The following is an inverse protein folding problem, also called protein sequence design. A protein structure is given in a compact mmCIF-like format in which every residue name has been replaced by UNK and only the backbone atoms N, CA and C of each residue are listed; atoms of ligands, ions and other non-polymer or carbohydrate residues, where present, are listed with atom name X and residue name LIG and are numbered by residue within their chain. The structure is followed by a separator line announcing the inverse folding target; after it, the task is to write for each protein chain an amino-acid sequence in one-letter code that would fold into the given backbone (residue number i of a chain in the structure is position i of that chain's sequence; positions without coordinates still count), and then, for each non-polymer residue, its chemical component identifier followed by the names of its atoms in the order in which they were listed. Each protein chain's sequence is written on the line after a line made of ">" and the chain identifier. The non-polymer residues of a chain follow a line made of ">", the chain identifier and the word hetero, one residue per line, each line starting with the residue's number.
data_IF_568220216092
#
_entry.id   IF_568220216092
#
_cell.length_a   1.000
_cell.length_b   1.000
_cell.length_c   1.000
_cell.angle_alpha   90.00
_cell.angle_beta   90.00
_cell.angle_gamma   90.00
#
_symmetry.space_group_name_H-M   'P 1'
#
loop_
_entity.id
_entity.type
_entity.pdbx_description
1 polymer ?
#
# COMPACT_ATOMS: atom_id res chain seq x y z
N UNK A 1 0.54 -29.05 -7.29
CA UNK A 1 -0.23 -28.85 -6.47
C UNK A 1 0.47 -28.48 -5.01
N UNK A 2 -0.12 -28.16 -4.07
CA UNK A 2 0.37 -27.52 -2.63
C UNK A 2 1.30 -28.66 -2.37
N UNK A 3 2.33 -28.49 -1.79
CA UNK A 3 2.88 -29.03 -0.61
C UNK A 3 2.68 -29.27 0.71
N UNK A 4 1.84 -29.92 1.57
CA UNK A 4 1.39 -29.33 3.16
C UNK A 4 2.18 -29.47 4.18
N UNK A 5 2.37 -28.56 5.18
CA UNK A 5 3.08 -28.51 5.59
C UNK A 5 2.65 -27.65 7.24
N UNK A 6 2.42 -28.67 8.27
CA UNK A 6 2.02 -27.75 9.40
C UNK A 6 2.85 -27.87 10.22
N UNK A 7 3.15 -26.19 11.10
CA UNK A 7 3.73 -25.73 11.87
C UNK A 7 2.51 -26.25 13.15
N UNK A 8 1.84 -26.06 13.59
CA UNK A 8 1.03 -26.34 14.73
C UNK A 8 -0.22 -24.83 15.21
N UNK A 9 -0.15 -24.45 14.01
CA UNK A 9 -0.88 -22.90 14.11
C UNK A 9 -2.44 -23.13 13.57
N UNK A 10 -2.65 -24.16 13.64
CA UNK A 10 -4.45 -24.25 13.16
C UNK A 10 -4.26 -24.14 11.98
N UNK A 11 -3.87 -24.90 10.71
CA UNK A 11 -3.17 -24.40 9.29
C UNK A 11 -1.95 -24.78 8.54
N UNK A 12 -1.88 -25.43 7.65
CA UNK A 12 -1.32 -25.50 6.82
C UNK A 12 -0.54 -24.33 5.80
N UNK A 13 0.79 -24.40 5.63
CA UNK A 13 1.54 -23.82 4.36
C UNK A 13 1.43 -24.89 3.25
N UNK A 14 1.68 -23.89 2.14
CA UNK A 14 2.04 -24.54 0.97
C UNK A 14 4.12 -24.62 0.95
N UNK A 15 4.47 -25.50 0.66
CA UNK A 15 5.84 -25.38 0.85
C UNK A 15 6.45 -25.41 -0.47
N UNK A 16 7.36 -24.32 -0.92
CA UNK A 16 7.95 -24.15 -2.29
C UNK A 16 9.35 -24.10 -2.10
N UNK A 17 10.03 -25.27 -2.96
CA UNK A 17 11.24 -25.07 -3.22
C UNK A 17 12.24 -25.19 -4.19
N UNK A 18 13.36 -25.27 -5.10
CA UNK A 18 13.68 -25.42 -5.99
C UNK A 18 12.76 -26.13 -7.48
N UNK A 19 13.03 -27.38 -6.59
CA UNK A 19 12.53 -28.68 -7.46
C UNK A 19 10.47 -28.53 -8.10
N UNK A 20 10.01 -27.78 -6.52
CA UNK A 20 8.71 -27.97 -6.66
C UNK A 20 7.85 -26.65 -6.03
N UNK A 21 6.72 -25.89 -6.68
CA UNK A 21 5.93 -24.83 -6.19
C UNK A 21 4.66 -25.13 -6.82
N UNK A 22 3.66 -24.27 -6.15
CA UNK A 22 1.84 -24.71 -6.58
C UNK A 22 1.43 -23.79 -7.12
N UNK A 23 1.78 -24.21 -8.75
CA UNK A 23 0.45 -23.15 -9.63
C UNK A 23 -0.72 -22.93 -9.65
N UNK A 24 -0.91 -22.04 -9.98
CA UNK A 24 -2.87 -21.69 -10.09
C UNK A 24 -3.20 -21.94 -11.70
N UNK A 25 -4.08 -21.97 -12.25
CA UNK A 25 -4.38 -22.26 -13.33
C UNK A 25 -5.07 -20.71 -14.01
N UNK A 26 -4.58 -19.92 -15.06
CA UNK A 26 -4.98 -18.73 -15.82
C UNK A 26 -7.08 -19.16 -15.85
N UNK A 27 -7.50 -17.59 -15.56
CA UNK A 27 -9.08 -17.75 -15.01
C UNK A 27 -9.64 -17.64 -16.46
N UNK A 28 -10.21 -18.41 -16.56
CA UNK A 28 -11.37 -17.99 -18.00
C UNK A 28 -12.78 -17.87 -18.12
N UNK A 29 -12.84 -17.37 -18.78
CA UNK A 29 -14.59 -16.88 -18.66
C UNK A 29 -15.69 -18.46 -19.03
N UNK A 30 -16.21 -18.31 -18.00
CA UNK A 30 -16.57 -19.83 -18.22
C UNK A 30 -17.99 -20.18 -19.32
N UNK A 31 -18.37 -21.00 -19.70
CA UNK A 31 -19.74 -21.32 -20.85
C UNK A 31 -21.04 -20.72 -20.30
N UNK A 32 -22.12 -21.24 -20.93
CA UNK A 32 -23.16 -20.17 -20.42
C UNK A 32 -24.11 -21.58 -19.61
N UNK A 33 -24.25 -20.66 -17.91
CA UNK A 33 -24.87 -21.50 -17.20
C UNK A 33 -23.91 -22.80 -16.16
N UNK A 34 -22.49 -22.44 -16.63
CA UNK A 34 -21.53 -22.63 -15.69
C UNK A 34 -20.53 -21.86 -15.02
N UNK A 35 -20.78 -22.58 -13.67
CA UNK A 35 -19.74 -21.37 -12.56
C UNK A 35 -18.82 -22.23 -12.01
N UNK A 36 -17.58 -21.39 -12.07
CA UNK A 36 -16.45 -21.76 -11.72
C UNK A 36 -16.22 -22.06 -10.10
N UNK A 37 -15.78 -22.64 -9.10
CA UNK A 37 -15.67 -22.41 -7.90
C UNK A 37 -14.11 -22.71 -7.25
N UNK A 38 -13.56 -21.95 -6.63
CA UNK A 38 -11.89 -22.13 -6.15
C UNK A 38 -12.23 -22.17 -4.43
N UNK A 39 -11.79 -23.30 -4.17
CA UNK A 39 -12.12 -23.45 -2.29
C UNK A 39 -11.27 -23.32 -1.47
N UNK A 40 -10.58 -22.78 -1.03
CA UNK A 40 -9.55 -22.77 0.30
C UNK A 40 -10.29 -23.01 2.03
N UNK A 41 -10.19 -23.83 2.71
CA UNK A 41 -10.12 -24.49 3.62
C UNK A 41 -9.49 -24.67 4.77
N UNK A 42 -9.40 -24.73 6.35
CA UNK A 42 -8.56 -25.77 7.27
C UNK A 42 -8.33 -26.90 6.95
N UNK A 43 -8.93 -27.77 6.13
CA UNK A 43 -8.84 -28.86 5.89
C UNK A 43 -7.63 -29.18 4.82
N UNK A 44 -7.42 -28.34 4.32
CA UNK A 44 -6.11 -28.18 3.00
C UNK A 44 -6.47 -27.98 1.48
N UNK A 45 -7.44 -27.55 1.14
CA UNK A 45 -8.11 -26.81 -0.19
C UNK A 45 -7.53 -25.96 -0.12
N UNK A 46 -6.36 -25.57 -1.01
CA UNK A 46 -5.73 -24.50 -1.86
C UNK A 46 -6.26 -24.05 -3.36
N UNK A 47 -7.20 -22.88 -2.97
CA UNK A 47 -7.80 -22.67 -4.46
C UNK A 47 -8.43 -23.78 -5.44
N UNK A 48 -8.85 -24.87 -4.36
CA UNK A 48 -9.15 -26.00 -5.38
C UNK A 48 -10.30 -25.73 -6.49
N UNK A 49 -9.80 -25.91 -7.70
CA UNK A 49 -10.99 -25.51 -8.93
C UNK A 49 -11.72 -26.46 -8.89
N UNK A 50 -13.19 -26.41 -8.70
CA UNK A 50 -14.57 -27.44 -9.35
C UNK A 50 -15.18 -26.56 -10.28
N UNK A 51 -16.50 -27.36 -10.84
CA UNK A 51 -17.26 -26.46 -11.70
C UNK A 51 -18.89 -26.78 -11.26
N UNK A 52 -19.81 -26.28 -11.42
CA UNK A 52 -21.34 -26.32 -11.22
C UNK A 52 -21.90 -25.80 -12.32
N UNK A 53 -23.36 -26.85 -12.37
CA UNK A 53 -24.28 -26.54 -13.52
C UNK A 53 -25.56 -25.66 -12.69
N UNK A 54 -25.90 -24.33 -13.52
CA UNK A 54 -26.88 -23.49 -12.92
C UNK A 54 -28.05 -24.93 -13.26
N UNK A 55 -29.47 -24.57 -12.34
CA UNK A 55 -30.56 -25.94 -12.29
C UNK A 55 -30.11 -26.99 -11.32
N UNK A 56 -29.30 -27.58 -11.28
CA UNK A 56 -29.03 -28.48 -10.47
C UNK A 56 -29.81 -28.47 -9.31
N UNK A 57 -30.54 -29.28 -8.90
CA UNK A 57 -31.45 -29.47 -7.92
C UNK A 57 -30.89 -30.16 -6.72
N UNK A 58 -30.20 -29.16 -5.90
CA UNK A 58 -29.57 -29.96 -4.47
C UNK A 58 -31.10 -30.33 -3.71
N UNK A 59 -30.79 -31.83 -3.42
CA UNK A 59 -31.96 -32.29 -2.37
C UNK A 59 -31.00 -32.05 -1.24
N UNK A 60 -31.25 -31.09 -0.63
CA UNK A 60 -30.21 -30.81 1.16
C UNK A 60 -31.70 -31.61 1.84
N UNK A 61 -31.10 -32.77 2.69
CA UNK A 61 -31.43 -33.10 4.20
C UNK A 61 -31.80 -32.08 4.90
N UNK A 62 -31.07 -30.78 4.55
CA UNK A 62 -31.00 -30.32 5.81
C UNK A 62 -32.59 -29.26 5.81
N UNK A 63 -32.81 -28.93 7.03
CA UNK A 63 -34.01 -28.26 7.54
C UNK A 63 -33.85 -26.54 7.37
N UNK A 64 -32.45 -26.10 6.68
CA UNK A 64 -32.15 -24.52 6.61
C UNK A 64 -31.59 -24.43 5.32
N UNK A 65 -32.19 -23.76 3.90
CA UNK A 65 -31.82 -23.37 2.83
C UNK A 65 -31.46 -21.48 3.07
N UNK A 66 -30.44 -21.50 3.06
CA UNK A 66 -30.30 -20.26 2.80
C UNK A 66 -29.65 -19.50 1.44
N UNK A 67 -30.60 -18.86 0.86
CA UNK A 67 -30.60 -18.19 -0.23
C UNK A 67 -30.14 -17.07 -0.37
N UNK A 68 -29.23 -16.66 -1.44
CA UNK A 68 -28.00 -15.66 -1.38
C UNK A 68 -28.76 -14.84 -2.82
N UNK A 69 -29.39 -13.76 -3.33
CA UNK A 69 -30.04 -13.35 -4.72
C UNK A 69 -28.88 -12.41 -4.82
N UNK A 70 -28.28 -12.18 -6.14
CA UNK A 70 -27.50 -11.17 -6.42
C UNK A 70 -28.50 -9.85 -7.61
N UNK A 71 -29.18 -8.88 -7.09
CA UNK A 71 -30.03 -7.96 -7.51
C UNK A 71 -29.27 -6.99 -8.37
N UNK A 72 -29.29 -7.53 -9.64
CA UNK A 72 -28.96 -6.43 -10.74
C UNK A 72 -30.06 -5.51 -10.73
N UNK A 73 -30.99 -4.93 -10.25
CA UNK A 73 -31.65 -4.11 -10.18
C UNK A 73 -31.28 -2.91 -9.42
N UNK A 74 -30.60 -2.98 -8.33
CA UNK A 74 -30.01 -2.05 -7.52
C UNK A 74 -29.06 -0.77 -8.11
N UNK A 75 -28.57 0.13 -8.00
CA UNK A 75 -27.40 1.08 -7.91
C UNK A 75 -25.92 0.23 -7.49
N UNK A 76 -25.19 -0.21 -8.81
CA UNK A 76 -23.96 -0.05 -8.15
C UNK A 76 -23.27 0.39 -7.76
N UNK A 77 -22.88 -0.01 -6.21
CA UNK A 77 -21.52 0.69 -5.79
C UNK A 77 -20.25 0.51 -6.05
N UNK A 78 -19.17 0.88 -5.42
CA UNK A 78 -17.74 1.06 -5.77
C UNK A 78 -17.50 0.13 -6.92
N UNK A 79 -16.33 1.25 -7.43
CA UNK A 79 -15.23 -0.02 -8.40
C UNK A 79 -14.06 -0.42 -7.69
N UNK A 80 -13.67 -1.53 -8.05
CA UNK A 80 -12.46 -2.52 -7.12
C UNK A 80 -10.71 -1.45 -7.83
N UNK A 81 -10.30 -1.05 -7.54
CA UNK A 81 -9.15 -0.20 -8.00
C UNK A 81 -7.90 -1.09 -8.51
N UNK A 82 -8.17 -2.51 -6.83
CA UNK A 82 -7.18 -3.66 -7.11
C UNK A 82 -6.69 -4.29 -5.70
N UNK A 83 -5.93 -4.95 -5.53
CA UNK A 83 -5.36 -6.10 -4.79
C UNK A 83 -3.85 -6.10 -4.64
N UNK A 84 -3.37 -6.05 -3.62
CA UNK A 84 -1.67 -5.99 -3.73
C UNK A 84 -0.97 -6.24 -2.42
N UNK A 85 0.16 -5.67 -2.28
CA UNK A 85 0.91 -5.87 -1.24
C UNK A 85 2.09 -4.67 -1.05
N UNK A 86 2.88 -4.39 0.14
CA UNK A 86 3.95 -3.21 0.16
C UNK A 86 5.21 -3.87 -0.73
N UNK A 87 5.66 -3.37 -0.76
CA UNK A 87 7.41 -3.76 -1.32
C UNK A 87 8.22 -2.71 -0.27
N UNK A 88 8.68 -3.56 0.94
CA UNK A 88 8.99 -3.20 2.05
C UNK A 88 10.50 -3.83 2.35
N UNK A 89 11.35 -2.90 2.78
CA UNK A 89 13.02 -3.57 3.00
C UNK A 89 12.97 -4.71 3.32
N UNK A 90 11.89 -5.06 4.10
CA UNK A 90 12.19 -6.49 4.57
C UNK A 90 11.63 -7.68 4.12
N UNK A 91 11.00 -6.98 3.16
CA UNK A 91 10.34 -7.85 1.94
C UNK A 91 10.97 -7.91 1.01
N UNK A 92 11.63 -7.34 0.43
CA UNK A 92 13.30 -7.08 -0.56
C UNK A 92 14.20 -7.94 -0.02
N UNK A 93 14.59 -7.64 1.38
CA UNK A 93 15.71 -8.56 1.75
C UNK A 93 15.53 -10.01 1.55
N UNK A 94 14.20 -10.39 1.97
CA UNK A 94 13.95 -11.77 2.61
C UNK A 94 13.76 -12.97 1.36
N UNK A 95 12.99 -11.74 0.15
CA UNK A 95 13.38 -12.26 -1.83
C UNK A 95 14.30 -12.51 -1.68
N UNK A 96 15.53 -11.39 -1.91
CA UNK A 96 16.21 -11.61 -2.32
C UNK A 96 17.74 -12.82 -1.80
N UNK A 97 16.95 -12.82 -0.47
CA UNK A 97 17.70 -14.32 0.23
C UNK A 97 17.46 -15.59 -0.12
N UNK A 98 16.79 -15.89 -1.27
CA UNK A 98 16.22 -16.89 -1.89
C UNK A 98 17.26 -17.31 -2.92
N UNK A 99 17.12 -18.10 -3.64
CA UNK A 99 18.07 -18.77 -4.94
C UNK A 99 16.84 -18.07 -6.07
N UNK A 100 17.92 -17.85 -6.91
CA UNK A 100 17.32 -16.83 -8.23
C UNK A 100 16.12 -17.44 -8.69
N UNK A 101 15.83 -18.23 -8.99
CA UNK A 101 14.70 -19.53 -9.70
C UNK A 101 13.50 -19.34 -7.99
N UNK A 102 13.95 -19.43 -7.12
CA UNK A 102 12.51 -19.43 -6.10
C UNK A 102 12.19 -17.51 -6.15
N UNK A 103 12.93 -16.74 -6.33
CA UNK A 103 13.15 -15.23 -6.49
C UNK A 103 11.67 -14.99 -7.50
N UNK A 104 11.99 -15.29 -8.84
CA UNK A 104 11.28 -15.66 -10.30
C UNK A 104 9.85 -15.77 -9.88
N UNK A 105 10.14 -17.10 -8.93
CA UNK A 105 9.21 -17.60 -8.75
C UNK A 105 7.94 -17.31 -8.06
N UNK A 106 8.26 -16.68 -6.63
CA UNK A 106 7.91 -15.76 -5.77
C UNK A 106 6.81 -14.51 -6.43
N UNK A 107 7.80 -13.87 -7.48
CA UNK A 107 7.34 -12.65 -8.52
C UNK A 107 6.19 -13.63 -9.10
N UNK A 108 6.00 -14.50 -9.66
CA UNK A 108 5.25 -14.71 -10.66
C UNK A 108 3.79 -15.19 -9.50
N UNK A 109 4.07 -16.38 -8.51
CA UNK A 109 3.09 -16.27 -7.66
C UNK A 109 1.97 -15.16 -7.36
N UNK A 110 2.89 -13.79 -7.11
CA UNK A 110 2.19 -12.70 -7.10
C UNK A 110 1.53 -12.03 -7.68
N UNK A 111 2.46 -11.48 -9.03
CA UNK A 111 2.22 -10.95 -10.31
C UNK A 111 1.44 -11.72 -11.14
N UNK A 112 2.48 -12.59 -11.64
CA UNK A 112 1.87 -13.59 -12.39
C UNK A 112 0.57 -14.45 -12.88
N UNK A 113 0.27 -14.53 -14.33
CA UNK A 113 -0.88 -15.40 -14.77
C UNK A 113 -1.12 -16.34 -14.01
N UNK A 114 0.19 -17.49 -13.87
CA UNK A 114 -0.32 -18.87 -12.99
C UNK A 114 -0.10 -17.90 -10.84
N UNK A 115 -0.52 -17.12 -10.76
CA UNK A 115 -0.74 -16.52 -9.53
C UNK A 115 -1.66 -16.09 -8.99
N UNK A 116 -1.77 -15.30 -7.81
CA UNK A 116 -2.97 -13.91 -7.89
C UNK A 116 -3.32 -12.85 -8.12
N UNK A 117 -2.13 -12.58 -9.26
CA UNK A 117 -2.39 -11.28 -9.90
C UNK A 117 -2.36 -10.43 -9.42
N UNK A 118 -1.60 -9.95 -8.72
CA UNK A 118 -1.38 -8.31 -7.97
C UNK A 118 -1.64 -7.66 -9.08
N UNK A 119 -2.46 -6.62 -8.69
CA UNK A 119 -2.26 -4.95 -9.29
C UNK A 119 -2.24 -3.42 -8.46
N UNK A 120 -1.88 -4.30 -7.57
CA UNK A 120 -1.19 -2.62 -6.53
C UNK A 120 -0.16 -3.02 -5.52
N UNK A 121 0.75 -2.03 -5.46
CA UNK A 121 1.80 -1.89 -5.15
C UNK A 121 2.12 -0.78 -4.23
N UNK A 122 2.26 -1.05 -2.83
CA UNK A 122 2.81 0.10 -1.82
C UNK A 122 4.18 0.09 -1.45
N UNK A 123 4.67 1.27 -1.69
CA UNK A 123 6.01 1.91 -1.42
C UNK A 123 6.30 2.69 -0.67
N UNK A 124 7.20 2.78 0.60
CA UNK A 124 7.53 3.50 1.58
C UNK A 124 8.75 4.56 1.07
N UNK A 125 8.03 5.93 1.60
CA UNK A 125 8.96 6.60 0.74
C UNK A 125 10.35 6.69 2.13
N UNK A 126 11.47 6.21 1.96
CA UNK A 126 12.45 6.43 2.73
C UNK A 126 12.22 5.00 3.55
N UNK A 127 12.81 5.40 4.62
CA UNK A 127 12.53 4.26 5.61
C UNK A 127 11.26 3.88 6.33
N UNK A 128 11.00 2.44 7.06
CA UNK A 128 9.67 2.69 7.50
C UNK A 128 10.12 1.35 9.10
N UNK A 129 9.24 0.78 10.07
CA UNK A 129 10.01 0.04 11.13
C UNK A 129 10.02 -1.55 10.16
N UNK A 130 9.52 -1.64 9.02
CA UNK A 130 10.22 -3.06 8.23
C UNK A 130 11.77 -2.55 7.40
N UNK A 131 12.58 -1.93 8.01
CA UNK A 131 13.78 -1.14 7.31
C UNK A 131 14.80 -1.76 8.79
N UNK A 132 15.84 -1.77 8.26
CA UNK A 132 17.15 -2.54 9.07
C UNK A 132 17.54 -1.30 10.19
N UNK A 133 17.45 0.04 9.58
CA UNK A 133 17.46 1.30 10.00
C UNK A 133 16.58 2.35 9.80
N UNK A 134 16.56 3.18 10.50
CA UNK A 134 16.12 4.60 10.62
C UNK A 134 17.13 5.46 9.12
N UNK A 135 15.82 5.46 8.18
CA UNK A 135 16.62 6.54 7.07
C UNK A 135 15.65 7.62 6.51
N UNK A 136 16.19 8.34 5.49
CA UNK A 136 15.42 9.61 4.40
C UNK A 136 16.52 9.83 3.59
N UNK A 137 16.13 10.30 2.48
CA UNK A 137 16.60 10.73 1.16
C UNK A 137 17.64 12.06 1.19
N UNK A 138 17.53 12.26 2.21
CA UNK A 138 18.31 14.00 2.27
C UNK A 138 18.84 14.04 4.20
N UNK A 139 18.80 12.93 4.71
CA UNK A 139 19.66 12.84 6.51
C UNK A 139 20.95 13.70 6.62
N UNK A 140 22.03 13.71 5.74
CA UNK A 140 23.29 13.89 5.99
C UNK A 140 23.56 15.69 5.56
N UNK A 141 22.75 16.27 5.47
CA UNK A 141 22.52 17.81 5.04
C UNK A 141 21.36 18.59 5.84
N UNK A 142 21.82 19.23 6.69
CA UNK A 142 21.04 20.27 7.35
C UNK A 142 20.44 21.16 6.72
N UNK A 143 19.03 21.34 6.93
CA UNK A 143 18.64 22.64 5.70
C UNK A 143 18.78 22.74 4.36
N UNK A 144 18.85 21.50 3.14
CA UNK A 144 19.10 21.33 2.61
C UNK A 144 17.78 21.65 1.88
N UNK A 145 17.19 23.00 1.88
CA UNK A 145 16.09 23.46 1.41
C UNK A 145 16.11 23.45 -0.39
N UNK A 146 17.24 22.90 -1.24
CA UNK A 146 17.37 23.02 -2.52
C UNK A 146 17.69 21.29 -2.56
N UNK A 147 17.37 20.65 -2.23
CA UNK A 147 17.58 18.86 -2.47
C UNK A 147 18.80 19.20 -3.35
N UNK A 148 19.74 19.35 -2.51
CA UNK A 148 21.05 19.15 -3.99
C UNK A 148 21.68 18.18 -3.34
N UNK A 149 21.46 16.93 -2.04
CA UNK A 149 21.96 16.15 -1.84
C UNK A 149 20.91 14.83 -1.93
N UNK A 150 19.47 14.93 -2.05
CA UNK A 150 18.56 14.32 -2.67
C UNK A 150 19.54 13.16 -2.93
N UNK A 151 19.24 12.08 -2.59
CA UNK A 151 19.27 11.04 -3.34
C UNK A 151 18.63 9.50 -2.54
N UNK A 152 17.91 8.90 -3.66
CA UNK A 152 17.88 7.48 -3.50
C UNK A 152 18.43 6.91 -2.35
N UNK A 153 18.07 5.90 -1.56
CA UNK A 153 19.01 4.89 -0.79
C UNK A 153 19.48 3.61 -1.75
N UNK A 154 20.60 3.02 -0.71
CA UNK A 154 21.06 1.75 -1.22
C UNK A 154 19.63 0.59 -1.75
N UNK A 155 18.88 0.95 -0.83
CA UNK A 155 17.41 -0.04 -0.68
C UNK A 155 16.84 0.19 -1.52
N UNK A 156 17.05 1.29 -2.33
CA UNK A 156 15.66 1.66 -3.75
C UNK A 156 15.98 0.69 -4.91
N UNK A 157 17.57 0.74 -4.80
CA UNK A 157 18.38 0.80 -6.12
C UNK A 157 18.78 -0.71 -6.48
N UNK A 158 19.08 -1.14 -7.58
CA UNK A 158 20.12 -2.39 -7.79
C UNK A 158 21.53 -2.10 -7.92
N UNK A 159 22.18 -2.52 -6.52
CA UNK A 159 23.75 -2.27 -6.56
C UNK A 159 24.23 -4.18 -5.94
N UNK A 160 25.21 -4.59 -6.46
CA UNK A 160 25.88 -5.76 -6.45
C UNK A 160 26.10 -6.18 -4.97
N UNK A 161 26.21 -4.84 -4.51
CA UNK A 161 26.68 -5.23 -2.88
C UNK A 161 25.46 -4.89 -1.81
N UNK A 162 24.51 -5.48 -1.45
CA UNK A 162 23.68 -5.24 -0.95
C UNK A 162 22.73 -4.62 -0.90
N UNK A 163 21.71 -4.97 -0.49
CA UNK A 163 20.14 -4.46 -0.20
C UNK A 163 19.44 -4.12 -1.78
N UNK A 164 19.34 -4.98 -2.80
CA UNK A 164 18.67 -4.68 -3.77
C UNK A 164 17.25 -5.27 -3.98
N UNK A 165 16.20 -3.87 -3.50
CA UNK A 165 14.72 -4.26 -2.86
C UNK A 165 14.25 -3.69 -3.88
N UNK A 166 14.00 -2.53 -3.85
CA UNK A 166 12.30 -2.11 -4.44
C UNK A 166 12.37 -1.55 -6.29
N UNK A 167 13.20 -1.05 -7.17
CA UNK A 167 12.84 -0.62 -8.11
C UNK A 167 13.47 -2.47 -9.38
N UNK A 168 14.36 -2.80 -8.70
CA UNK A 168 14.32 -4.16 -9.46
C UNK A 168 12.77 -5.12 -9.34
N UNK A 169 12.59 -5.45 -7.63
CA UNK A 169 11.15 -6.37 -7.50
C UNK A 169 10.39 -5.53 -8.25
N UNK A 170 10.03 -4.29 -8.62
CA UNK A 170 8.91 -3.90 -8.87
C UNK A 170 8.66 -4.16 -10.19
N UNK A 171 10.38 -3.93 -11.07
CA UNK A 171 10.78 -4.12 -12.66
C UNK A 171 10.17 -5.60 -13.21
N UNK A 172 10.70 -6.85 -11.90
CA UNK A 172 10.18 -7.81 -12.47
C UNK A 172 8.59 -8.09 -12.19
N UNK A 173 7.88 -7.66 -10.91
CA UNK A 173 6.14 -7.68 -11.20
C UNK A 173 5.75 -6.80 -11.95
N UNK A 174 6.19 -6.16 -12.70
CA UNK A 174 5.67 -5.51 -13.84
C UNK A 174 5.71 -6.65 -14.94
N UNK A 175 6.70 -7.16 -15.30
CA UNK A 175 7.17 -7.85 -16.49
C UNK A 175 6.40 -9.19 -16.70
N UNK A 176 6.02 -9.57 -15.52
CA UNK A 176 5.43 -10.73 -15.16
C UNK A 176 3.90 -10.49 -15.14
N UNK A 177 3.34 -9.24 -14.86
CA UNK A 177 1.90 -9.28 -14.73
C UNK A 177 1.17 -8.64 -16.16
N UNK A 178 0.32 -9.44 -15.95
CA UNK A 178 -0.83 -8.99 -17.52
C UNK A 178 -1.85 -7.81 -17.39
N UNK A 179 -1.60 -6.98 -15.92
CA UNK A 179 -1.99 -6.17 -15.75
C UNK A 179 -1.72 -4.85 -15.35
N UNK A 180 -2.12 -3.30 -15.58
CA UNK A 180 -1.43 -2.41 -15.48
C UNK A 180 -1.02 -2.58 -13.51
N UNK A 181 0.14 -2.63 -12.99
CA UNK A 181 0.43 -2.91 -12.02
C UNK A 181 0.64 -1.08 -11.40
N UNK A 182 -0.30 -0.60 -10.65
CA UNK A 182 -0.87 0.67 -9.99
C UNK A 182 0.28 0.52 -8.90
N UNK A 183 0.98 1.61 -8.13
CA UNK A 183 2.10 1.72 -7.16
C UNK A 183 1.62 3.39 -7.10
N UNK A 184 1.64 2.93 -5.40
CA UNK A 184 1.77 4.42 -4.84
C UNK A 184 2.47 4.53 -3.61
N UNK A 185 3.23 5.72 -3.43
CA UNK A 185 4.19 6.04 -2.24
C UNK A 185 3.25 6.28 -1.17
N UNK A 186 4.15 6.06 -0.07
CA UNK A 186 3.60 6.86 1.34
C UNK A 186 4.82 6.81 2.31
N UNK A 187 5.36 8.12 2.78
CA UNK A 187 5.78 8.47 3.86
C UNK A 187 5.95 8.14 5.26
N UNK A 188 7.27 7.47 6.18
CA UNK A 188 6.86 7.43 7.32
C UNK A 188 7.49 8.48 7.96
N UNK A 189 8.16 9.14 7.67
CA UNK A 189 8.72 10.44 7.91
C UNK A 189 9.69 11.41 7.22
N UNK A 190 9.70 12.85 7.05
CA UNK A 190 10.85 14.04 5.85
C UNK A 190 11.89 13.60 7.07
N UNK A 191 13.22 13.94 6.39
CA UNK A 191 14.50 13.97 7.28
C UNK A 191 14.59 14.99 8.61
N UNK A 192 15.14 14.57 9.45
CA UNK A 192 14.87 14.83 10.67
C UNK A 192 15.53 16.38 10.99
N UNK A 193 15.96 16.60 9.97
CA UNK A 193 16.12 18.43 10.00
C UNK A 193 15.11 19.59 9.56
N UNK A 194 13.78 18.53 9.28
CA UNK A 194 12.73 19.16 8.89
C UNK A 194 11.54 19.02 10.14
N UNK A 195 11.94 18.54 10.93
CA UNK A 195 11.19 18.28 12.19
C UNK A 195 11.41 19.09 13.65
N UNK A 196 10.40 19.37 14.31
CA UNK A 196 10.64 20.28 15.56
C UNK A 196 11.46 19.17 16.51
N UNK A 197 11.22 17.92 16.95
CA UNK A 197 12.27 17.38 17.52
C UNK A 197 13.30 16.68 17.10
N UNK A 198 13.56 17.69 15.66
CA UNK A 198 14.99 17.10 15.25
C UNK A 198 15.14 15.61 15.11
N UNK A 199 14.45 14.56 14.82
CA UNK A 199 14.56 13.59 15.16
C UNK A 199 13.81 12.86 13.78
N UNK A 200 14.31 11.74 13.52
CA UNK A 200 13.45 11.12 12.08
C UNK A 200 12.25 10.37 12.75
N UNK A 201 12.76 9.71 14.14
CA UNK A 201 11.64 8.89 14.82
C UNK A 201 10.80 9.81 16.10
N UNK A 202 10.22 8.87 16.74
CA UNK A 202 9.61 9.76 18.35
C UNK A 202 8.63 10.72 17.81
N UNK A 203 7.80 10.68 16.54
CA UNK A 203 6.81 11.12 16.25
C UNK A 203 6.88 12.95 16.08
N UNK A 204 7.22 13.71 16.33
CA UNK A 204 7.00 15.10 16.54
C UNK A 204 6.39 15.63 14.97
N UNK A 205 6.32 16.94 14.85
CA UNK A 205 5.69 17.52 13.56
C UNK A 205 6.97 18.24 12.51
N UNK A 206 6.48 18.68 11.63
CA UNK A 206 7.20 19.80 10.68
C UNK A 206 7.55 21.02 11.24
N UNK A 207 8.19 21.59 11.28
CA UNK A 207 8.59 22.90 11.66
C UNK A 207 7.94 23.91 11.45
N UNK A 208 7.20 24.79 12.23
CA UNK A 208 6.24 26.01 12.00
C UNK A 208 5.01 25.88 11.51
N UNK A 209 4.35 26.28 10.08
CA UNK A 209 3.07 26.28 10.06
C UNK A 209 3.06 25.97 8.24
N UNK A 210 2.05 25.10 7.77
CA UNK A 210 1.68 25.23 6.72
C UNK A 210 1.69 26.43 5.68
N UNK A 211 2.70 26.61 4.61
CA UNK A 211 2.47 27.62 3.71
C UNK A 211 4.57 28.33 4.28
N UNK A 212 4.68 27.66 5.56
CA UNK A 212 6.05 27.80 6.00
C UNK A 212 7.37 26.96 4.75
N UNK A 213 8.45 27.56 5.24
CA UNK A 213 9.40 26.61 4.64
C UNK A 213 9.86 25.25 4.62
N UNK A 214 9.33 24.63 5.35
CA UNK A 214 9.42 23.47 5.89
C UNK A 214 8.40 22.41 5.55
N UNK A 215 7.08 23.01 5.34
CA UNK A 215 5.80 22.43 5.11
C UNK A 215 6.23 21.96 3.11
N UNK A 216 6.57 23.71 3.18
CA UNK A 216 6.92 23.36 1.49
C UNK A 216 8.41 22.33 0.74
N UNK A 217 9.40 22.25 1.71
CA UNK A 217 10.48 21.04 1.89
C UNK A 217 9.58 20.05 1.73
N UNK A 218 8.88 19.98 2.68
CA UNK A 218 8.60 18.53 2.16
C UNK A 218 7.61 18.13 1.34
N UNK A 219 6.74 19.31 0.59
CA UNK A 219 5.80 18.88 -0.59
C UNK A 219 7.04 18.45 -1.87
N UNK A 220 7.99 18.99 -1.38
CA UNK A 220 9.02 19.20 -2.86
C UNK A 220 9.71 17.77 -2.23
N UNK A 221 9.92 17.55 -1.33
CA UNK A 221 10.39 15.90 -1.25
C UNK A 221 9.63 14.91 -1.67
N UNK A 222 8.10 14.89 -1.74
CA UNK A 222 8.07 14.09 -1.97
C UNK A 222 7.71 14.46 -3.66
N UNK A 223 7.87 15.30 -4.33
CA UNK A 223 7.99 15.46 -5.90
C UNK A 223 9.27 15.09 -6.37
N UNK A 224 10.57 15.44 -5.54
CA UNK A 224 11.42 14.56 -5.86
C UNK A 224 11.29 12.81 -5.87
N UNK A 225 10.69 12.60 -4.90
CA UNK A 225 10.82 10.98 -4.21
C UNK A 225 9.93 10.69 -5.99
N UNK A 226 8.93 10.68 -6.37
CA UNK A 226 8.62 10.80 -7.47
C UNK A 226 8.83 11.06 -8.82
N UNK A 227 9.50 12.09 -8.87
CA UNK A 227 10.29 12.18 -10.25
C UNK A 227 11.56 11.48 -10.24
N UNK A 228 12.09 10.98 -9.11
CA UNK A 228 13.60 9.89 -8.81
C UNK A 228 12.68 8.67 -9.42
N UNK A 229 11.61 7.82 -9.03
CA UNK A 229 11.10 6.77 -9.32
C UNK A 229 10.94 7.24 -10.67
N UNK A 230 10.35 8.19 -11.17
CA UNK A 230 9.63 7.91 -12.94
C UNK A 230 10.81 8.23 -13.55
N UNK A 231 12.03 8.36 -13.12
CA UNK A 231 13.16 8.16 -13.88
C UNK A 231 13.45 7.33 -13.70
N UNK A 232 13.33 5.76 -13.25
CA UNK A 232 13.42 4.57 -13.35
C UNK A 232 12.43 3.68 -13.65
N UNK A 233 11.94 4.36 -14.70
CA UNK A 233 10.32 3.85 -15.55
C UNK A 233 9.29 3.48 -14.52
N UNK A 234 9.36 3.91 -13.42
CA UNK A 234 8.18 3.62 -12.28
C UNK A 234 7.35 4.58 -11.80
N UNK A 235 6.75 5.35 -13.15
CA UNK A 235 5.80 6.15 -11.93
C UNK A 235 4.80 5.84 -11.61
N UNK A 236 4.20 6.88 -10.45
CA UNK A 236 3.17 6.53 -9.72
C UNK A 236 1.97 7.10 -9.43
N UNK A 237 0.60 5.91 -9.42
CA UNK A 237 -0.93 5.93 -9.85
C UNK A 237 -1.07 6.75 -8.35
N UNK A 238 -0.12 7.10 -7.16
CA UNK A 238 -1.18 7.92 -6.10
C UNK A 238 0.13 7.60 -5.25
N UNK A 239 0.17 8.82 -3.92
CA UNK A 239 1.15 9.18 -2.76
C UNK A 239 -0.09 9.13 -1.08
N UNK A 240 -0.05 8.47 -0.49
CA UNK A 240 -0.36 9.11 0.51
C UNK A 240 0.03 10.28 1.59
N UNK A 241 -0.18 11.26 2.26
CA UNK A 241 0.36 12.27 2.80
C UNK A 241 1.31 11.86 3.71
N UNK A 242 0.56 10.73 4.04
CA UNK A 242 1.65 10.35 5.67
C UNK A 242 1.13 9.22 6.31
N UNK A 243 1.97 8.30 6.56
CA UNK A 243 1.81 7.15 7.15
C UNK A 243 1.47 7.31 8.52
N UNK A 244 0.51 7.10 9.10
CA UNK A 244 -0.28 6.99 10.45
C UNK A 244 -0.04 8.27 11.52
N UNK A 245 -0.19 9.31 10.87
CA UNK A 245 0.23 10.82 11.43
C UNK A 245 -0.46 10.73 12.69
N UNK A 246 -1.54 10.52 13.26
CA UNK A 246 -2.79 9.88 14.36
C UNK A 246 -1.69 9.19 15.43
N UNK A 247 -1.35 8.15 14.62
CA UNK A 247 -0.43 7.03 15.62
C UNK A 247 1.19 8.10 16.14
N UNK A 248 1.40 8.40 15.02
CA UNK A 248 3.06 8.81 15.41
C UNK A 248 2.45 10.33 16.30
N UNK A 249 1.68 10.73 16.35
CA UNK A 249 0.78 11.98 17.34
C UNK A 249 0.55 11.46 18.98
N UNK A 250 0.01 9.81 18.49
CA UNK A 250 -0.08 9.29 20.06
C UNK A 250 0.42 8.87 20.85
N UNK A 251 1.37 8.22 19.95
CA UNK A 251 2.21 7.29 20.41
C UNK A 251 3.79 8.60 20.75
N UNK A 252 3.59 9.76 19.92
CA UNK A 252 5.01 10.43 20.62
C UNK A 252 6.45 9.95 20.28
N UNK A 253 6.97 10.25 22.11
CA UNK A 253 8.04 9.85 21.57
C UNK A 253 8.84 8.51 22.17
N UNK A 254 7.56 7.45 22.72
CA UNK A 254 7.41 5.83 22.32
C UNK A 254 7.16 5.49 20.94
N UNK A 255 7.24 6.28 19.67
CA UNK A 255 7.49 5.37 18.45
C UNK A 255 8.58 5.79 17.52
N UNK A 256 9.32 4.46 18.58
CA UNK A 256 10.81 4.26 18.13
C UNK A 256 11.19 4.17 16.49
N UNK A 257 10.37 4.02 15.80
CA UNK A 257 10.56 4.03 14.05
C UNK A 257 10.51 5.33 13.60
N UNK A 258 10.52 5.59 12.54
CA UNK A 258 10.15 6.00 11.75
C UNK A 258 8.87 6.74 11.22
N UNK A 259 8.77 8.22 11.88
CA UNK A 259 7.66 8.53 12.18
C UNK A 259 7.26 9.85 11.80
N UNK A 260 5.99 10.95 11.38
CA UNK A 260 5.71 12.06 11.56
C UNK A 260 4.13 12.25 11.70
N UNK A 261 3.98 13.03 13.08
CA UNK A 261 2.45 13.63 13.02
C UNK A 261 1.84 14.40 12.42
N UNK A 262 0.71 14.16 11.67
CA UNK A 262 -0.17 15.79 11.77
C UNK A 262 -1.20 15.15 12.60
N UNK A 263 -1.75 16.86 13.20
CA UNK A 263 -3.48 16.82 13.06
C UNK A 263 -4.12 16.86 11.73
N UNK A 264 -5.89 16.05 11.23
CA UNK A 264 -6.86 16.67 10.55
C UNK A 264 -6.33 17.92 9.96
N UNK A 265 -6.39 19.26 10.48
CA UNK A 265 -6.54 20.17 10.38
C UNK A 265 -4.69 20.91 9.89
N UNK A 266 -3.68 20.04 10.12
CA UNK A 266 -2.69 20.40 9.80
C UNK A 266 -2.28 19.55 8.37
N UNK A 267 -3.23 18.43 8.23
CA UNK A 267 -2.81 17.83 6.58
C UNK A 267 -3.80 18.33 5.87
N UNK A 268 -5.17 19.06 6.45
CA UNK A 268 -6.10 20.13 5.63
C UNK A 268 -5.32 21.15 4.68
N UNK A 269 -4.62 22.06 6.24
CA UNK A 269 -3.85 23.04 5.78
C UNK A 269 -2.58 22.55 4.69
N UNK A 270 -2.00 21.95 4.56
CA UNK A 270 -1.12 21.38 4.26
C UNK A 270 -1.07 21.11 2.70
N UNK A 271 -2.03 20.16 2.97
CA UNK A 271 -3.20 19.82 1.23
C UNK A 271 -2.88 21.21 0.65
N UNK A 272 -4.00 22.68 0.92
CA UNK A 272 -4.09 23.53 0.19
C UNK A 272 -2.90 24.46 0.06
N UNK A 273 -2.03 24.44 0.99
CA UNK A 273 -0.93 25.72 0.77
C UNK A 273 -0.08 24.81 0.56
N UNK A 274 0.46 23.69 0.31
CA UNK A 274 1.58 23.17 -0.20
C UNK A 274 1.59 21.76 -0.86
N UNK A 275 1.20 20.77 -0.49
CA UNK A 275 1.39 19.75 -1.05
C UNK A 275 0.56 19.47 -2.63
N UNK A 276 -0.73 20.12 -2.47
CA UNK A 276 -1.46 20.37 -4.13
C UNK A 276 -1.24 20.86 -5.26
N UNK A 277 -0.22 22.53 -4.55
CA UNK A 277 0.02 23.06 -5.46
C UNK A 277 1.20 22.84 -5.82
N UNK A 278 1.85 22.49 -5.07
CA UNK A 278 3.63 22.18 -5.51
C UNK A 278 3.54 20.73 -6.14
N UNK A 279 2.95 20.02 -6.21
CA UNK A 279 2.43 18.65 -6.87
C UNK A 279 1.80 19.18 -8.21
N UNK A 280 1.06 20.16 -8.20
CA UNK A 280 0.22 20.59 -9.76
C UNK A 280 1.02 21.25 -10.12
N UNK A 281 2.31 21.86 -9.47
CA UNK A 281 2.87 23.06 -10.51
C UNK A 281 4.24 21.89 -11.02
N UNK A 282 4.28 21.22 -10.82
CA UNK A 282 5.32 19.66 -11.16
C UNK A 282 5.06 18.55 -11.64
N UNK A 283 3.60 18.89 -12.35
CA UNK A 283 2.73 17.95 -13.23
C UNK A 283 1.94 16.91 -12.91
N UNK A 284 2.06 16.44 -11.29
CA UNK A 284 1.36 15.67 -10.51
C UNK A 284 0.04 15.93 -9.91
N UNK A 285 -0.42 16.88 -10.70
CA UNK A 285 -1.90 17.66 -10.55
C UNK A 285 -3.18 16.47 -10.28
N UNK A 286 -4.34 17.03 -9.62
CA UNK A 286 -5.03 15.62 -9.22
C UNK A 286 -5.81 14.44 -10.49
N UNK A 287 -5.80 15.19 -11.85
CA UNK A 287 -6.00 14.18 -12.79
C UNK A 287 -4.97 13.34 -12.97
N UNK A 288 -3.62 12.80 -12.46
CA UNK A 288 -2.43 12.54 -13.14
C UNK A 288 -2.08 11.47 -12.13
N UNK A 289 -2.14 12.43 -10.13
CA UNK A 289 -1.47 11.24 -9.37
C UNK A 289 -2.69 11.61 -8.46
N UNK A 290 -2.78 10.26 -7.77
CA UNK A 290 -3.78 10.47 -6.49
C UNK A 290 -3.23 10.48 -5.24
N UNK A 291 -3.66 11.48 -5.03
CA UNK A 291 -3.17 11.65 -3.27
C UNK A 291 -4.64 11.05 -2.30
N UNK A 292 -4.30 10.58 -1.02
CA UNK A 292 -4.89 9.18 -0.38
C UNK A 292 -4.55 10.45 1.30
N UNK A 293 -5.61 10.56 1.61
CA UNK A 293 -5.01 11.48 3.74
C UNK A 293 -5.77 10.25 3.90
N UNK A 294 -5.71 10.95 5.65
CA UNK A 294 -5.75 9.66 6.73
C UNK A 294 -4.42 8.78 6.21
N UNK A 295 -4.65 7.76 5.75
CA UNK A 295 -3.63 6.35 5.68
C UNK A 295 -3.24 6.35 7.18
N UNK A 296 -4.49 5.92 7.96
CA UNK A 296 -4.36 5.78 9.40
C UNK A 296 -5.49 4.83 10.16
N UNK A 297 -5.83 4.70 11.30
CA UNK A 297 -6.64 3.61 11.98
C UNK A 297 -8.01 4.27 11.45
N UNK A 298 -9.29 3.07 11.44
CA UNK A 298 -10.74 2.98 11.11
C UNK A 298 -11.32 3.94 12.29
N UNK A 299 -10.49 4.33 13.43
CA UNK A 299 -11.43 4.73 14.45
C UNK A 299 -11.13 6.56 13.89
N UNK A 300 -10.20 7.38 13.17
CA UNK A 300 -9.72 8.44 12.82
C UNK A 300 -10.65 9.32 11.62
N UNK A 301 -11.03 7.89 10.84
CA UNK A 301 -11.19 7.64 9.28
C UNK A 301 -12.12 9.04 9.82
N UNK A 302 -13.74 9.19 10.27
CA UNK A 302 -14.80 9.98 10.50
C UNK A 302 -14.29 11.52 10.81
N UNK A 303 -13.63 11.81 11.78
CA UNK A 303 -12.88 12.83 11.98
C UNK A 303 -11.95 13.69 11.18
N UNK A 304 -11.03 12.63 10.56
CA UNK A 304 -10.53 13.27 9.34
C UNK A 304 -11.27 13.69 7.85
N UNK A 305 -11.99 12.77 7.53
CA UNK A 305 -12.73 13.29 6.78
C UNK A 305 -13.75 14.47 6.73
N UNK A 306 -14.21 14.59 7.80
CA UNK A 306 -15.27 15.98 8.05
C UNK A 306 -14.15 17.13 7.93
N UNK A 307 -13.32 17.20 8.43
CA UNK A 307 -12.49 18.37 8.98
C UNK A 307 -11.35 18.55 7.02
N UNK A 308 -11.25 17.58 6.49
CA UNK A 308 -10.36 17.61 5.13
C UNK A 308 -11.74 18.30 4.38
N UNK A 309 -12.51 16.93 3.62
CA UNK A 309 -13.80 17.42 2.65
C UNK A 309 -14.42 18.23 2.90
N UNK A 310 -14.86 18.99 4.32
CA UNK A 310 -15.60 20.25 4.39
C UNK A 310 -14.76 21.57 3.30
N UNK A 311 -13.57 21.41 3.55
CA UNK A 311 -12.36 22.99 3.31
C UNK A 311 -12.57 22.34 1.23
N UNK A 312 -13.18 22.99 0.39
CA UNK A 312 -12.93 23.11 -0.66
C UNK A 312 -11.79 23.27 -1.22
N UNK A 313 -10.86 24.24 -0.80
CA UNK A 313 -9.36 24.05 -0.99
C UNK A 313 -8.47 22.95 -1.28
N UNK A 314 -8.67 22.14 0.34
CA UNK A 314 -7.87 21.24 -0.06
C UNK A 314 -8.55 20.01 -0.54
N UNK A 315 -9.81 19.51 -0.17
CA UNK A 315 -10.98 18.82 -0.98
C UNK A 315 -10.51 18.42 -2.60
N UNK A 316 -10.28 19.43 -3.02
CA UNK A 316 -9.98 19.53 -4.65
C UNK A 316 -8.81 18.87 -5.28
N UNK A 317 -7.61 18.87 -4.30
CA UNK A 317 -6.79 17.93 -4.15
C UNK A 317 -6.53 16.61 -3.92
N UNK A 318 -7.53 16.02 -3.40
CA UNK A 318 -8.07 14.86 -2.26
C UNK A 318 -8.37 14.04 -3.48
N UNK A 319 -7.80 12.90 -4.08
CA UNK A 319 -8.80 11.69 -4.77
C UNK A 319 -9.57 10.19 -3.81
N UNK A 320 -9.22 10.22 -2.30
CA UNK A 320 -9.49 9.58 -1.98
C UNK A 320 -8.94 9.35 -0.03
N UNK A 321 -9.34 8.35 0.90
CA UNK A 321 -9.27 8.14 1.81
C UNK A 321 -8.52 6.74 1.92
N UNK A 322 -7.37 6.78 2.18
CA UNK A 322 -6.34 5.70 2.91
C UNK A 322 -6.83 5.64 4.57
N UNK A 323 -6.87 4.30 4.75
CA UNK A 323 -6.83 3.39 6.28
C UNK A 323 -6.56 2.27 6.70
N UNK A 324 -6.32 2.35 8.08
CA UNK A 324 -5.32 0.86 8.12
C UNK A 324 -6.26 0.14 9.51
N UNK A 325 -6.30 -1.02 9.70
CA UNK A 325 -6.60 -1.86 10.88
C UNK A 325 -6.61 -2.79 11.57
N UNK A 326 -4.94 -1.82 12.19
CA UNK A 326 -4.79 -2.76 13.60
C UNK A 326 -5.57 -2.76 14.87
N UNK A 327 -6.13 -1.55 15.22
CA UNK A 327 -6.84 -1.72 16.22
C UNK A 327 -8.78 -1.80 16.04
N UNK A 328 -8.84 -3.23 15.40
CA UNK A 328 -10.30 -3.00 14.62
C UNK A 328 -10.97 -3.19 16.00
N UNK A 329 -11.25 -3.53 16.78
CA UNK A 329 -11.92 -3.52 17.85
C UNK A 329 -12.56 -2.44 19.05
N UNK A 330 -11.50 -1.37 18.16
CA UNK A 330 -11.85 -0.04 18.46
C UNK A 330 -12.77 0.61 17.79
N UNK A 331 -13.47 0.47 16.86
CA UNK A 331 -14.06 0.76 15.66
C UNK A 331 -15.25 0.17 15.07
N UNK A 332 -15.90 0.54 15.10
CA UNK A 332 -17.49 -0.40 14.09
C UNK A 332 -17.25 -0.69 12.59
N UNK A 333 -17.19 -1.54 11.68
CA UNK A 333 -17.41 -1.62 10.46
C UNK A 333 -18.00 -0.53 9.49
N UNK A 334 -18.99 -0.03 10.57
CA UNK A 334 -20.21 1.28 9.41
C UNK A 334 -19.57 2.16 9.69
N UNK A 335 -18.34 2.54 10.48
CA UNK A 335 -17.55 4.05 9.71
C UNK A 335 -17.22 4.06 8.99
N UNK A 336 -16.92 3.19 8.22
CA UNK A 336 -16.77 3.13 6.18
C UNK A 336 -18.08 3.19 5.90
N UNK A 337 -19.00 2.82 5.93
CA UNK A 337 -20.18 3.37 5.59
C UNK A 337 -20.72 4.72 5.71
N UNK A 338 -20.71 5.45 6.88
CA UNK A 338 -20.81 6.47 7.17
C UNK A 338 -19.67 7.86 6.58
N UNK A 339 -18.52 7.74 6.37
CA UNK A 339 -17.17 8.02 5.02
C UNK A 339 -17.50 8.51 4.17
N UNK A 340 -18.24 6.60 3.35
CA UNK A 340 -18.52 6.85 1.85
C UNK A 340 -19.56 7.75 1.78
#
# INVERSE_FOLDING_TARGET
>A
PCVHRDYGNGGTVCVCDESHCDDLEAIHKTDKQVVTVYESSKSGHRLDKSTLNFGQKFITKANKLVIINVDKTRPLYQAIIGFGGAFTDAAGINIKSLPQILQKRLIEDYFGETGIEYTLGRIPIGGSDFSTHAYSYDDNYKNDFQFKHFNLMKEDFDDKVFTNLYIPLIKAAKQVSKHDLRLFGSPWSPPAWMKNNSEINHGGFLIGKPGGKYYKAFANYLVKFMDSYKAQGIPLWGITVENEPEIARLLGENHTFNSMAFTPELQRDFLKLDLGPIMSAAGYGPNVTRVMVCDDQRPFIANWSDIIYRDKEAAQYVSGMAFHWYINNESNVVNLDTVH
#
